data_IF_462900580474
#
_entry.id   IF_462900580474
#
_cell.length_a   1.000
_cell.length_b   1.000
_cell.length_c   1.000
_cell.angle_alpha   90.00
_cell.angle_beta   90.00
_cell.angle_gamma   90.00
#
_symmetry.space_group_name_H-M   'P 1'
#
loop_
_entity.id
_entity.type
_entity.pdbx_description
1 polymer ?
#
# COMPACT_ATOMS: atom_id res chain seq x y z
N UNK A 1 2.71 -4.22 -5.11
CA UNK A 1 1.92 -4.10 -6.73
C UNK A 1 2.81 -4.75 -7.84
N UNK A 2 4.17 -4.40 -8.11
CA UNK A 2 4.69 -4.92 -9.55
C UNK A 2 5.49 -5.88 -9.15
N UNK A 3 5.87 -6.45 -7.76
CA UNK A 3 6.05 -8.06 -7.56
C UNK A 3 5.26 -8.76 -7.84
N UNK A 4 4.18 -8.59 -7.48
CA UNK A 4 2.99 -9.43 -7.66
C UNK A 4 2.06 -9.26 -9.12
N UNK A 5 2.63 -8.48 -9.71
CA UNK A 5 1.79 -8.18 -10.76
C UNK A 5 0.84 -7.47 -11.63
N UNK A 6 0.33 -7.03 -10.76
CA UNK A 6 -1.07 -6.16 -10.54
C UNK A 6 -1.08 -4.81 -11.13
N UNK A 7 -2.07 -4.84 -11.76
CA UNK A 7 -1.83 -3.47 -12.61
C UNK A 7 -2.97 -2.26 -11.14
N UNK A 8 -1.65 -1.32 -10.76
CA UNK A 8 -2.02 -0.18 -10.29
C UNK A 8 -1.67 1.54 -10.67
N UNK A 9 -1.92 2.21 -9.82
CA UNK A 9 -1.46 3.64 -10.62
C UNK A 9 -0.89 4.28 -8.61
N UNK A 10 -0.29 5.27 -9.11
CA UNK A 10 0.42 5.90 -8.12
C UNK A 10 -0.40 7.74 -7.78
N UNK A 11 -0.96 7.87 -6.91
CA UNK A 11 -1.88 8.77 -6.53
C UNK A 11 -1.23 10.13 -5.82
N UNK A 12 -1.16 10.78 -5.60
CA UNK A 12 -0.88 12.20 -5.20
C UNK A 12 -2.00 13.21 -4.79
N UNK A 13 -2.14 13.07 -3.63
CA UNK A 13 -3.85 13.17 -2.96
C UNK A 13 -3.75 14.79 -2.83
N UNK A 14 -4.52 15.59 -2.84
CA UNK A 14 -4.96 17.33 -3.34
C UNK A 14 -5.08 17.73 -1.85
N UNK A 15 -5.41 18.77 -1.23
CA UNK A 15 -4.93 18.92 0.16
C UNK A 15 -6.17 19.17 0.87
N UNK A 16 -7.40 18.71 0.03
CA UNK A 16 -8.45 18.37 1.03
C UNK A 16 -8.83 16.86 1.27
N UNK A 17 -7.61 15.90 0.85
CA UNK A 17 -8.18 14.51 0.77
C UNK A 17 -6.93 14.18 1.94
N UNK A 18 -5.74 15.20 1.97
CA UNK A 18 -5.00 15.07 3.01
C UNK A 18 -5.23 14.93 4.39
N UNK A 19 -4.90 13.88 5.61
CA UNK A 19 -5.31 13.75 6.91
C UNK A 19 -4.68 14.75 7.44
N UNK A 20 -5.30 15.08 8.81
CA UNK A 20 -4.62 15.93 10.02
C UNK A 20 -3.45 16.16 9.68
N UNK A 21 -2.62 14.86 10.01
CA UNK A 21 -1.46 15.12 10.19
C UNK A 21 -0.54 15.06 9.09
N UNK A 22 -0.63 14.91 8.09
CA UNK A 22 -0.50 14.97 6.43
C UNK A 22 0.11 15.87 6.07
N UNK A 23 1.46 15.99 5.76
CA UNK A 23 1.89 17.10 4.66
C UNK A 23 1.94 16.74 3.41
N UNK A 24 1.93 15.23 3.08
CA UNK A 24 2.10 14.34 1.23
C UNK A 24 1.86 13.71 1.36
N UNK A 25 0.60 13.03 0.54
CA UNK A 25 0.44 11.39 1.09
C UNK A 25 0.17 10.99 -0.59
N UNK A 26 0.80 9.86 -0.93
CA UNK A 26 0.82 9.13 -2.20
C UNK A 26 0.06 7.71 -1.76
N UNK A 27 -1.10 7.83 -2.32
CA UNK A 27 -1.81 6.52 -2.85
C UNK A 27 -1.79 5.57 -3.44
N UNK A 28 -1.46 4.33 -3.23
CA UNK A 28 -1.29 3.36 -3.76
C UNK A 28 -2.72 2.44 -4.47
N UNK A 29 -3.55 2.24 -5.97
CA UNK A 29 -4.45 2.07 -6.51
C UNK A 29 -4.37 0.85 -6.92
N UNK A 30 -4.87 -0.23 -7.00
CA UNK A 30 -4.98 -1.18 -7.59
C UNK A 30 -6.08 -1.53 -8.67
N UNK A 31 -6.22 -2.14 -9.28
CA UNK A 31 -7.29 -2.12 -10.52
C UNK A 31 -8.33 -3.18 -9.94
N UNK A 32 -9.79 -3.18 -9.46
CA UNK A 32 -10.38 -4.44 -9.45
C UNK A 32 -11.55 -4.38 -10.37
N UNK A 33 -11.04 -5.48 -11.46
CA UNK A 33 -12.13 -5.87 -12.81
C UNK A 33 -13.79 -5.89 -12.41
N UNK A 34 -14.23 -6.38 -11.28
CA UNK A 34 -15.50 -6.54 -10.56
C UNK A 34 -16.13 -5.36 -10.55
N UNK A 35 -15.66 -4.45 -10.32
CA UNK A 35 -15.73 -2.75 -9.86
C UNK A 35 -15.50 -2.22 -11.22
N UNK A 36 -14.78 -2.08 -12.25
CA UNK A 36 -14.39 -1.50 -13.41
C UNK A 36 -13.72 -0.42 -12.85
N UNK A 37 -12.87 -0.25 -11.75
CA UNK A 37 -12.09 1.29 -10.85
C UNK A 37 -10.84 0.38 -10.49
N UNK A 38 -9.97 1.53 -10.44
CA UNK A 38 -8.59 1.22 -9.16
C UNK A 38 -9.29 1.84 -7.90
N UNK A 39 -8.87 0.99 -6.81
CA UNK A 39 -9.08 0.82 -5.57
C UNK A 39 -7.70 1.34 -4.54
N UNK A 40 -7.57 2.48 -3.57
CA UNK A 40 -6.31 2.49 -2.90
C UNK A 40 -6.05 0.90 -1.91
N UNK A 41 -5.17 0.44 -2.15
CA UNK A 41 -4.58 -0.70 -1.26
C UNK A 41 -3.68 -0.48 0.06
N UNK A 42 -2.59 0.69 -0.49
CA UNK A 42 -2.10 1.24 0.26
C UNK A 42 -1.85 3.28 0.32
N UNK A 43 -1.14 3.29 1.64
CA UNK A 43 -1.08 4.82 1.51
C UNK A 43 0.45 5.33 2.19
N UNK A 44 1.18 5.93 1.57
CA UNK A 44 2.27 6.57 2.12
C UNK A 44 2.40 8.31 1.99
N UNK A 45 2.72 8.54 3.53
CA UNK A 45 2.19 9.92 4.02
C UNK A 45 3.83 10.44 4.49
N UNK A 46 4.00 11.91 4.28
CA UNK A 46 5.16 12.30 5.38
C UNK A 46 4.52 12.91 6.09
N UNK A 47 4.49 13.29 7.56
CA UNK A 47 3.92 14.05 8.56
C UNK A 47 5.38 14.90 9.05
N UNK A 48 6.35 15.06 8.71
CA UNK A 48 7.25 16.15 8.77
C UNK A 48 7.87 16.02 9.98
N UNK A 49 7.95 17.22 11.47
CA UNK A 49 7.56 16.85 12.58
C UNK A 49 6.04 16.93 13.35
N UNK A 50 5.00 17.08 12.64
CA UNK A 50 3.68 17.16 13.11
C UNK A 50 3.92 15.93 14.50
N UNK A 51 3.77 14.76 14.20
CA UNK A 51 3.61 13.27 14.99
C UNK A 51 4.51 13.56 16.17
N UNK A 52 6.04 14.19 15.71
CA UNK A 52 7.50 14.39 16.65
C UNK A 52 7.28 15.55 17.71
N UNK A 53 6.27 16.30 17.36
CA UNK A 53 6.33 17.26 18.30
C UNK A 53 5.18 16.86 19.72
N UNK A 54 3.76 16.23 18.85
CA UNK A 54 3.06 16.02 19.91
C UNK A 54 3.56 14.70 20.94
N UNK A 55 4.51 13.63 20.25
CA UNK A 55 5.11 12.32 21.06
C UNK A 55 5.92 13.07 21.61
N UNK A 56 6.73 14.19 21.64
CA UNK A 56 8.37 14.82 22.09
C UNK A 56 9.32 13.65 21.54
N UNK A 57 9.26 13.69 20.69
CA UNK A 57 10.36 12.34 19.92
C UNK A 57 11.48 13.43 19.43
N UNK A 58 12.25 13.02 20.02
CA UNK A 58 13.81 14.20 19.28
C UNK A 58 14.72 13.60 19.34
N UNK A 59 15.72 14.12 18.22
CA UNK A 59 16.91 13.38 18.20
C UNK A 59 18.19 14.62 18.81
N UNK A 60 19.57 14.15 18.54
CA UNK A 60 20.72 15.11 19.08
C UNK A 60 21.64 15.15 16.94
N UNK A 61 20.98 16.72 17.75
CA UNK A 61 21.75 17.15 16.50
C UNK A 61 22.68 18.11 16.36
N UNK A 62 23.87 17.71 17.12
CA UNK A 62 24.95 18.17 17.47
C UNK A 62 25.17 19.43 18.32
N UNK A 63 24.73 19.34 19.05
CA UNK A 63 24.36 20.43 19.98
C UNK A 63 23.16 21.18 20.86
N UNK A 64 21.66 20.72 20.25
CA UNK A 64 20.34 21.00 20.60
C UNK A 64 19.21 19.94 20.45
N UNK A 65 18.62 19.15 21.08
CA UNK A 65 17.77 18.37 20.89
C UNK A 65 16.82 19.03 19.31
N UNK A 66 16.67 18.37 18.38
CA UNK A 66 15.64 18.68 17.84
C UNK A 66 14.23 17.94 17.39
N UNK A 67 13.00 17.92 17.03
CA UNK A 67 12.36 16.81 16.28
C UNK A 67 12.54 16.37 15.18
N UNK A 68 12.22 14.77 15.12
CA UNK A 68 12.45 14.17 14.00
C UNK A 68 11.50 14.63 12.85
N UNK A 69 11.47 14.12 12.04
CA UNK A 69 10.83 13.86 10.42
C UNK A 69 9.89 12.31 11.01
N UNK A 70 8.71 12.53 10.91
CA UNK A 70 8.12 11.39 10.50
C UNK A 70 7.45 10.86 9.15
N UNK A 71 7.61 9.30 8.77
CA UNK A 71 6.94 8.84 7.43
C UNK A 71 5.83 7.20 7.91
N UNK A 72 5.22 7.22 7.08
CA UNK A 72 4.71 5.92 7.76
C UNK A 72 4.30 5.74 6.16
N UNK A 73 4.04 3.89 6.06
CA UNK A 73 3.25 3.37 4.50
C UNK A 73 2.76 2.14 4.92
N UNK A 74 1.53 2.11 4.12
CA UNK A 74 1.06 0.88 4.49
C UNK A 74 1.67 -0.15 4.12
N UNK A 75 2.25 -1.57 4.34
CA UNK A 75 3.46 -2.32 3.64
C UNK A 75 2.35 -2.98 2.65
N UNK A 76 1.00 -3.98 2.81
CA UNK A 76 0.19 -4.59 1.83
C UNK A 76 -1.13 -4.49 3.10
N UNK A 77 -2.40 -4.00 2.38
CA UNK A 77 -3.63 -4.40 2.90
C UNK A 77 -4.23 -5.67 2.44
N UNK A 78 -4.09 -6.88 3.52
CA UNK A 78 -4.30 -8.28 3.18
C UNK A 78 -5.19 -8.53 2.28
N UNK A 79 -6.78 -7.91 2.59
CA UNK A 79 -8.34 -8.05 1.96
C UNK A 79 -8.40 -7.66 1.10
N UNK A 80 -7.68 -5.88 0.84
CA UNK A 80 -7.65 -5.40 -0.97
C UNK A 80 -6.83 -6.17 -0.98
N UNK A 81 -5.49 -7.54 -0.73
CA UNK A 81 -4.42 -7.73 -2.26
C UNK A 81 -4.68 -8.99 -2.23
N UNK A 82 -5.73 -9.54 -1.50
CA UNK A 82 -6.78 -11.29 -1.73
C UNK A 82 -7.70 -10.85 -2.91
N UNK A 83 -8.61 -9.63 -2.75
CA UNK A 83 -9.12 -9.46 -3.98
C UNK A 83 -8.58 -9.20 -5.23
N UNK A 84 -7.58 -8.15 -4.94
CA UNK A 84 -7.02 -7.84 -6.89
C UNK A 84 -6.40 -9.02 -6.64
N UNK A 85 -5.20 -9.90 -5.98
CA UNK A 85 -5.24 -11.07 -6.69
C UNK A 85 -5.95 -11.95 -7.61
N UNK A 86 -7.16 -12.24 -6.86
CA UNK A 86 -8.26 -13.46 -7.34
C UNK A 86 -8.63 -12.92 -8.38
N UNK A 87 -9.29 -11.59 -8.56
CA UNK A 87 -10.00 -10.66 -9.87
C UNK A 87 -9.00 -11.07 -11.35
N UNK A 88 -7.56 -10.46 -10.97
CA UNK A 88 -6.72 -10.28 -11.80
C UNK A 88 -5.83 -11.50 -12.48
N UNK A 89 -5.93 -12.66 -11.75
CA UNK A 89 -5.39 -13.72 -12.29
C UNK A 89 -6.45 -15.37 -12.36
N UNK A 90 -7.93 -14.49 -12.15
CA UNK A 90 -8.58 -16.00 -12.54
C UNK A 90 -8.90 -16.43 -14.08
N UNK A 91 -9.08 -17.61 -14.09
CA UNK A 91 -9.79 -17.66 -15.31
C UNK A 91 -10.86 -18.55 -15.58
N UNK A 92 -11.16 -19.41 -16.49
CA UNK A 92 -12.22 -20.20 -16.32
C UNK A 92 -12.20 -21.63 -16.04
N UNK A 93 -10.45 -21.72 -15.63
CA UNK A 93 -10.30 -23.27 -14.88
C UNK A 93 -10.29 -22.75 -13.60
N UNK A 94 -9.32 -21.94 -12.94
CA UNK A 94 -9.01 -21.78 -11.35
C UNK A 94 -9.03 -20.11 -11.40
N UNK A 95 -7.55 -20.07 -10.79
CA UNK A 95 -7.19 -18.78 -9.82
C UNK A 95 -5.30 -19.28 -10.11
N UNK A 96 -4.62 -18.38 -10.94
CA UNK A 96 -3.20 -18.46 -11.13
C UNK A 96 -2.44 -17.77 -10.03
N UNK A 97 -1.46 -18.48 -9.25
CA UNK A 97 -0.68 -17.71 -8.37
C UNK A 97 0.67 -16.74 -8.66
N UNK A 98 0.39 -15.83 -8.23
CA UNK A 98 1.49 -14.76 -8.40
C UNK A 98 3.55 -15.22 -8.35
N UNK A 99 3.69 -15.13 -9.26
CA UNK A 99 5.17 -15.77 -8.80
C UNK A 99 5.85 -16.00 -7.51
N UNK A 100 5.58 -14.71 -6.79
CA UNK A 100 6.56 -14.23 -5.64
C UNK A 100 5.66 -15.21 -4.27
N UNK A 101 4.84 -15.66 -4.36
CA UNK A 101 3.44 -16.25 -3.47
C UNK A 101 3.53 -18.35 -3.87
N UNK A 102 4.34 -18.57 -4.75
CA UNK A 102 4.52 -20.13 -5.41
C UNK A 102 4.74 -20.61 -4.32
N UNK A 103 6.08 -20.14 -3.57
CA UNK A 103 7.18 -20.87 -2.90
C UNK A 103 5.86 -20.98 -1.18
N UNK A 104 5.25 -20.20 -1.28
CA UNK A 104 4.28 -19.80 0.58
C UNK A 104 3.37 -20.97 -0.26
N UNK A 105 2.43 -21.18 -1.31
CA UNK A 105 1.32 -21.77 -1.55
C UNK A 105 1.15 -22.88 -1.52
N UNK A 106 3.09 -23.32 -1.99
CA UNK A 106 3.19 -24.58 -2.95
C UNK A 106 2.61 -25.42 -3.68
N UNK A 107 1.98 -24.03 -4.65
CA UNK A 107 1.14 -24.50 -5.72
C UNK A 107 1.47 -23.21 -6.96
N UNK A 108 1.19 -23.32 -7.97
CA UNK A 108 1.11 -22.35 -9.70
C UNK A 108 -0.65 -21.90 -9.73
N UNK A 109 -1.40 -22.67 -9.45
CA UNK A 109 -3.26 -22.19 -9.60
C UNK A 109 -3.57 -23.21 -8.77
N UNK A 110 -4.78 -22.55 -8.25
CA UNK A 110 -6.26 -23.15 -7.23
C UNK A 110 -6.87 -23.09 -8.46
N UNK A 111 -7.44 -24.30 -9.09
CA UNK A 111 -8.56 -25.17 -9.46
C UNK A 111 -9.86 -25.24 -8.87
N UNK A 112 -10.49 -24.83 -10.32
CA UNK A 112 -12.24 -25.15 -9.22
C UNK A 112 -12.86 -26.60 -9.04
N UNK A 113 -11.87 -26.82 -9.64
CA UNK A 113 -12.66 -28.48 -9.40
C UNK A 113 -11.77 -29.32 -8.54
#
# INVERSE_FOLDING_TARGET
>A
MQKLGLPYRIIELCTGDLGFASAKTYDLEVWLPSQDKYREISSCSNCTDFQAIRANIRYWKGGKPAHLHTLNGSGIAVGRALIAVVENYQDEEGIAIPAPLQDFMQCKKIDYK
#
